data_IF_203705075110
#
_entry.id   IF_203705075110
#
_cell.length_a   1.000
_cell.length_b   1.000
_cell.length_c   1.000
_cell.angle_alpha   90.00
_cell.angle_beta   90.00
_cell.angle_gamma   90.00
#
_symmetry.space_group_name_H-M   'P 1'
#
loop_
_entity.id
_entity.type
_entity.pdbx_description
1 polymer ?
#
# COMPACT_ATOMS: atom_id res chain seq x y z
N UNK A 1 -17.93 -9.04 -13.29
CA UNK A 1 -17.76 -10.58 -13.70
C UNK A 1 -18.48 -11.06 -13.60
N UNK A 2 -19.86 -10.89 -12.98
CA UNK A 2 -21.13 -11.92 -12.48
C UNK A 2 -21.53 -12.72 -13.25
N UNK A 3 -21.74 -14.00 -13.66
CA UNK A 3 -21.55 -14.78 -14.56
C UNK A 3 -20.79 -15.12 -16.12
N UNK A 4 -19.79 -14.94 -15.66
CA UNK A 4 -18.29 -15.36 -16.37
C UNK A 4 -18.23 -16.63 -15.20
N UNK A 5 -18.24 -17.62 -16.14
CA UNK A 5 -17.55 -19.16 -15.73
C UNK A 5 -16.47 -19.42 -16.91
N UNK A 6 -14.48 -19.76 -16.17
CA UNK A 6 -13.97 -20.57 -16.62
C UNK A 6 -13.99 -21.70 -16.37
N UNK A 7 -13.95 -22.89 -17.51
CA UNK A 7 -14.01 -23.78 -17.09
C UNK A 7 -14.71 -24.97 -15.76
N UNK A 8 -14.59 -25.10 -14.88
CA UNK A 8 -15.43 -25.63 -13.87
C UNK A 8 -15.46 -24.46 -12.94
N UNK A 9 -15.25 -22.94 -12.87
CA UNK A 9 -15.02 -22.35 -11.90
C UNK A 9 -16.17 -21.44 -12.04
N UNK A 10 -16.66 -21.42 -11.30
CA UNK A 10 -17.76 -20.16 -10.88
C UNK A 10 -17.20 -18.62 -10.92
N UNK A 11 -18.10 -17.56 -11.07
CA UNK A 11 -17.36 -16.03 -10.86
C UNK A 11 -16.80 -15.78 -9.04
N UNK A 12 -17.16 -16.65 -8.31
CA UNK A 12 -17.08 -16.84 -7.11
C UNK A 12 -15.65 -17.68 -6.61
N UNK A 13 -15.57 -19.18 -7.51
CA UNK A 13 -14.52 -19.45 -7.37
C UNK A 13 -13.36 -18.70 -7.85
N UNK A 14 -13.35 -17.99 -9.15
CA UNK A 14 -12.48 -17.26 -9.95
C UNK A 14 -11.30 -16.00 -8.52
N UNK A 15 -13.03 -15.54 -7.47
CA UNK A 15 -12.31 -14.88 -6.93
C UNK A 15 -11.54 -15.01 -5.50
N UNK A 16 -11.88 -16.43 -5.50
CA UNK A 16 -11.41 -17.00 -4.32
C UNK A 16 -10.36 -17.88 -4.62
N UNK A 17 -9.78 -18.04 -5.87
CA UNK A 17 -9.09 -18.86 -6.51
C UNK A 17 -7.95 -17.43 -6.83
N UNK A 18 -8.10 -16.29 -7.04
CA UNK A 18 -6.84 -15.26 -6.94
C UNK A 18 -6.55 -14.87 -6.02
N UNK A 19 -7.43 -14.84 -4.51
CA UNK A 19 -7.18 -14.74 -3.10
C UNK A 19 -5.86 -15.21 -2.79
N UNK A 20 -6.38 -16.78 -3.22
CA UNK A 20 -5.52 -17.71 -2.56
C UNK A 20 -3.98 -17.49 -3.61
N UNK A 21 -3.89 -17.48 -5.15
CA UNK A 21 -2.63 -17.36 -5.26
C UNK A 21 -2.25 -15.73 -5.36
N UNK A 22 -2.67 -14.96 -4.30
CA UNK A 22 -2.35 -13.47 -4.32
C UNK A 22 -1.46 -13.64 -3.30
N UNK A 23 -1.91 -14.78 -2.04
CA UNK A 23 -1.74 -15.20 -0.81
C UNK A 23 -0.43 -16.34 -0.78
N UNK A 24 -0.29 -17.28 -1.84
CA UNK A 24 1.17 -17.88 -2.23
C UNK A 24 2.03 -17.16 -3.00
N UNK A 25 1.67 -16.30 -3.72
CA UNK A 25 2.73 -15.07 -4.09
C UNK A 25 3.44 -14.34 -2.77
N UNK A 26 2.20 -13.64 -2.22
CA UNK A 26 3.10 -12.92 -0.89
C UNK A 26 3.91 -14.00 0.04
N UNK A 27 2.97 -15.21 0.33
CA UNK A 27 3.80 -15.89 1.17
C UNK A 27 5.65 -16.32 0.30
N UNK A 28 5.70 -16.59 -1.12
CA UNK A 28 6.82 -16.62 -1.55
C UNK A 28 8.00 -15.72 -1.81
N UNK A 29 6.88 -14.83 -1.74
CA UNK A 29 8.25 -13.42 -1.74
C UNK A 29 8.74 -13.18 -0.51
N UNK A 30 7.70 -13.34 0.86
CA UNK A 30 8.10 -13.04 1.64
C UNK A 30 9.38 -13.88 2.41
N UNK A 31 9.22 -15.37 1.81
CA UNK A 31 10.12 -16.33 2.05
C UNK A 31 11.66 -16.32 1.36
N UNK A 32 11.31 -15.37 0.47
CA UNK A 32 12.74 -15.29 -0.15
C UNK A 32 13.07 -14.28 0.73
N UNK A 33 12.86 -13.01 0.93
CA UNK A 33 13.25 -12.20 1.57
C UNK A 33 13.69 -12.75 2.64
N UNK A 34 12.97 -13.00 3.29
CA UNK A 34 13.84 -13.74 4.45
C UNK A 34 14.69 -14.59 4.30
N UNK A 35 15.27 -15.42 3.43
CA UNK A 35 16.28 -16.20 3.24
C UNK A 35 17.17 -15.35 2.95
N UNK A 36 17.28 -13.92 1.98
CA UNK A 36 18.06 -13.35 1.93
C UNK A 36 18.47 -12.44 2.07
N UNK A 37 17.80 -12.04 2.97
CA UNK A 37 17.90 -10.43 4.19
C UNK A 37 19.25 -9.70 4.14
N UNK A 38 20.26 -10.43 4.64
CA UNK A 38 21.87 -10.27 4.79
C UNK A 38 22.35 -9.69 3.14
N UNK A 39 21.53 -10.20 2.01
CA UNK A 39 22.05 -9.58 0.85
C UNK A 39 21.12 -8.16 0.28
N UNK A 40 20.44 -7.79 1.22
CA UNK A 40 19.45 -6.50 1.02
C UNK A 40 19.71 -5.33 1.91
N UNK A 41 20.98 -4.99 2.32
CA UNK A 41 21.74 -4.21 2.95
C UNK A 41 21.55 -2.50 2.05
N UNK A 42 21.59 -3.07 0.49
CA UNK A 42 21.34 -2.00 -0.36
C UNK A 42 19.92 -1.44 -0.02
N UNK A 43 18.92 -2.08 0.25
CA UNK A 43 17.53 -1.22 0.26
C UNK A 43 17.55 -0.46 1.33
N UNK A 44 17.98 -0.63 2.45
CA UNK A 44 18.03 0.33 3.76
C UNK A 44 19.06 1.54 3.56
N UNK A 45 19.90 1.02 3.00
CA UNK A 45 20.71 2.58 2.12
C UNK A 45 20.87 3.49 0.85
N UNK A 46 19.73 2.64 0.19
CA UNK A 46 18.87 3.59 -0.94
C UNK A 46 17.65 4.30 -0.11
N UNK A 47 17.10 3.37 1.18
CA UNK A 47 16.22 4.42 1.52
C UNK A 47 16.19 5.31 2.40
N UNK A 48 17.38 5.32 3.21
CA UNK A 48 18.77 6.57 3.59
C UNK A 48 18.33 7.63 2.73
N UNK A 49 18.96 7.44 1.77
CA UNK A 49 19.62 8.38 0.90
C UNK A 49 18.20 9.11 0.35
N UNK A 50 17.38 8.56 0.16
CA UNK A 50 15.65 9.09 -0.27
C UNK A 50 15.43 9.45 0.94
N UNK A 51 15.33 9.73 1.88
CA UNK A 51 14.73 10.13 2.82
C UNK A 51 15.65 11.49 3.32
N UNK A 52 17.23 11.02 3.20
CA UNK A 52 17.80 12.39 3.21
C UNK A 52 17.63 13.62 2.30
N UNK A 53 17.32 13.09 0.69
CA UNK A 53 16.84 14.13 0.18
C UNK A 53 15.29 14.59 -0.18
N UNK A 54 14.69 13.54 0.62
CA UNK A 54 13.17 14.24 0.99
C UNK A 54 13.09 15.06 2.15
N UNK A 55 14.08 15.36 3.10
CA UNK A 55 13.93 15.75 4.52
C UNK A 55 14.38 17.24 3.49
N UNK A 56 15.35 17.79 2.73
CA UNK A 56 15.33 19.10 2.36
C UNK A 56 14.03 20.03 2.11
N UNK A 57 12.80 19.05 1.60
CA UNK A 57 12.01 19.90 1.74
C UNK A 57 11.79 21.05 3.10
N UNK A 58 12.00 20.50 4.53
CA UNK A 58 11.80 21.35 5.40
C UNK A 58 12.55 22.24 5.41
N UNK A 59 13.15 22.62 4.30
CA UNK A 59 14.67 23.97 4.24
C UNK A 59 13.61 24.67 3.25
N UNK A 60 12.85 24.31 1.61
CA UNK A 60 12.55 25.08 0.60
C UNK A 60 11.07 24.50 0.31
N UNK A 61 10.14 23.61 0.81
CA UNK A 61 9.24 23.25 0.77
C UNK A 61 8.82 22.65 -0.45
N UNK A 62 9.89 22.32 -1.16
CA UNK A 62 10.30 21.64 -2.37
C UNK A 62 9.90 20.09 -2.60
N UNK A 63 9.19 19.21 -2.88
CA UNK A 63 9.32 18.00 -3.29
C UNK A 63 10.38 17.87 -4.29
N UNK A 64 11.66 16.69 -3.76
CA UNK A 64 12.53 16.78 -4.58
C UNK A 64 13.21 15.14 -5.04
N UNK A 65 11.95 14.44 -4.55
CA UNK A 65 12.02 12.96 -4.86
C UNK A 65 11.20 12.49 -4.84
N UNK A 66 10.62 11.58 -5.64
CA UNK A 66 9.33 10.63 -5.71
C UNK A 66 9.93 9.31 -5.60
N UNK A 67 9.22 8.01 -5.62
CA UNK A 67 9.29 6.59 -6.36
C UNK A 67 8.65 6.18 -6.57
N UNK A 68 8.83 5.92 -8.22
CA UNK A 68 7.65 5.13 -9.02
C UNK A 68 8.36 3.51 -8.85
N UNK A 69 7.58 2.65 -8.36
CA UNK A 69 7.81 1.64 -8.74
C UNK A 69 6.46 0.24 -9.40
N UNK A 70 6.60 -0.74 -9.75
CA UNK A 70 5.73 -1.44 -10.15
C UNK A 70 5.96 -3.44 -8.75
N UNK A 71 6.83 -3.31 -7.95
CA UNK A 71 6.98 -3.68 -7.02
C UNK A 71 5.84 -3.97 -6.34
N UNK A 72 5.47 -5.12 -5.62
CA UNK A 72 4.45 -5.69 -4.71
C UNK A 72 4.98 -5.49 -3.05
N UNK A 73 6.16 -6.29 -3.18
CA UNK A 73 6.89 -6.38 -1.76
C UNK A 73 6.73 -5.12 -1.28
N UNK A 74 6.87 -5.38 -0.02
CA UNK A 74 7.06 -4.15 1.11
C UNK A 74 8.30 -3.85 1.66
N UNK A 75 9.28 -4.32 1.25
CA UNK A 75 10.68 -3.93 1.73
C UNK A 75 11.41 -2.47 1.62
N UNK A 76 11.04 -2.16 0.46
CA UNK A 76 11.51 -0.65 0.64
C UNK A 76 10.21 0.32 1.33
N UNK A 77 8.85 0.19 1.45
CA UNK A 77 8.02 0.98 2.20
C UNK A 77 8.74 0.28 3.94
N UNK A 78 8.98 -0.81 4.26
CA UNK A 78 9.69 -0.74 5.87
C UNK A 78 10.91 0.12 5.75
N UNK A 79 11.88 -0.36 5.19
CA UNK A 79 13.35 0.25 4.54
C UNK A 79 12.85 1.77 4.92
N UNK A 80 11.71 2.51 4.38
CA UNK A 80 11.41 3.98 4.16
C UNK A 80 10.96 4.61 5.78
N UNK A 81 10.42 3.70 6.54
CA UNK A 81 9.41 4.03 7.44
C UNK A 81 10.65 4.02 8.50
N UNK A 82 11.44 2.96 8.62
CA UNK A 82 12.85 3.03 9.89
C UNK A 82 13.60 3.87 8.92
N UNK A 83 13.61 4.17 8.26
CA UNK A 83 14.77 5.80 7.88
C UNK A 83 14.27 6.53 8.08
N UNK A 84 13.14 7.20 8.06
CA UNK A 84 12.21 8.34 8.85
C UNK A 84 12.08 8.13 10.12
N UNK A 85 11.79 7.35 10.97
CA UNK A 85 11.71 6.92 12.19
C UNK A 85 12.59 6.75 13.11
N UNK A 86 14.15 6.52 12.54
CA UNK A 86 15.58 6.55 12.64
C UNK A 86 16.11 8.45 12.63
N UNK A 87 15.46 9.05 11.34
CA UNK A 87 16.37 10.34 11.24
C UNK A 87 15.55 11.12 12.14
N UNK A 88 14.52 11.07 12.45
CA UNK A 88 13.39 12.28 13.46
C UNK A 88 12.36 11.80 13.98
N UNK A 89 12.45 11.12 15.03
CA UNK A 89 11.25 10.26 15.73
C UNK A 89 10.18 11.32 16.21
N UNK A 90 10.40 12.25 16.49
CA UNK A 90 9.54 13.78 17.06
C UNK A 90 8.68 14.63 15.58
N UNK A 91 9.13 13.97 14.55
CA UNK A 91 8.78 14.82 13.09
C UNK A 91 7.89 14.22 12.70
N UNK A 92 6.20 14.12 12.70
CA UNK A 92 5.35 13.38 11.72
C UNK A 92 5.44 13.50 9.98
N UNK A 93 6.69 12.73 10.16
CA UNK A 93 7.21 12.53 8.49
C UNK A 93 6.46 11.20 8.15
N UNK A 94 6.13 11.04 7.23
CA UNK A 94 5.19 9.53 6.48
C UNK A 94 5.54 9.46 5.03
N UNK A 95 5.74 8.22 4.73
CA UNK A 95 5.47 7.37 3.45
C UNK A 95 4.17 7.62 2.65
N UNK A 96 4.17 8.33 1.89
CA UNK A 96 3.06 9.21 1.42
C UNK A 96 2.48 8.10 -0.04
N UNK A 97 1.41 7.23 -0.33
CA UNK A 97 1.16 6.70 -1.37
C UNK A 97 0.15 7.19 -2.48
N UNK A 98 0.09 8.73 -2.37
CA UNK A 98 -0.35 9.42 -2.58
C UNK A 98 -1.64 9.11 -3.47
N UNK A 99 -2.41 8.34 -2.16
CA UNK A 99 -3.65 7.94 -2.43
C UNK A 99 -4.56 7.45 -0.94
N UNK A 100 -5.83 7.22 -1.11
CA UNK A 100 -7.16 7.73 0.08
C UNK A 100 -6.41 6.46 1.41
N UNK A 101 -5.48 6.28 1.89
CA UNK A 101 -5.65 5.08 3.08
C UNK A 101 -6.03 5.48 4.53
N UNK A 102 -6.07 3.89 5.24
CA UNK A 102 -5.92 4.25 6.16
C UNK A 102 -5.19 3.08 7.01
N UNK A 103 -4.57 3.66 8.41
CA UNK A 103 -3.65 2.69 8.82
C UNK A 103 -4.13 1.45 9.79
N UNK A 104 -4.00 0.41 9.20
CA UNK A 104 -5.02 -0.79 9.76
C UNK A 104 -4.62 -0.82 11.40
N UNK A 105 -3.22 -0.59 11.77
CA UNK A 105 -3.13 -0.90 13.20
C UNK A 105 -3.45 0.31 13.89
N UNK A 106 -3.98 1.64 13.29
CA UNK A 106 -4.54 2.48 14.09
C UNK A 106 -6.32 2.05 14.37
N UNK A 107 -6.63 2.39 15.45
CA UNK A 107 -8.20 2.55 16.05
C UNK A 107 -8.94 3.49 15.63
N UNK A 108 -8.11 4.46 14.94
CA UNK A 108 -9.13 5.14 13.96
C UNK A 108 -9.00 5.54 12.27
N UNK A 109 -10.33 5.33 12.23
CA UNK A 109 -10.98 4.84 10.63
C UNK A 109 -10.98 6.73 9.84
N UNK A 110 -10.05 7.58 10.19
CA UNK A 110 -9.46 8.47 9.48
C UNK A 110 -8.73 8.32 8.44
N UNK A 111 -9.24 9.04 7.05
CA UNK A 111 -8.53 8.81 6.25
C UNK A 111 -7.55 10.13 6.36
N UNK A 112 -6.07 9.65 6.15
CA UNK A 112 -5.42 10.48 5.96
C UNK A 112 -4.60 10.25 4.64
N UNK A 113 -4.75 11.49 3.85
CA UNK A 113 -4.10 11.41 2.53
C UNK A 113 -2.79 11.65 2.98
N UNK A 114 -1.48 11.42 1.99
CA UNK A 114 -0.03 11.73 2.72
C UNK A 114 0.29 12.92 3.12
N UNK A 115 0.06 13.80 2.33
CA UNK A 115 0.74 15.31 2.96
C UNK A 115 -0.29 15.57 3.93
N UNK A 116 -1.89 15.22 4.37
CA UNK A 116 -2.52 15.69 5.68
C UNK A 116 -1.60 14.55 7.01
N UNK A 117 -1.27 13.56 6.94
CA UNK A 117 -1.15 13.19 7.69
C UNK A 117 0.43 13.66 8.07
N UNK A 118 1.36 14.59 7.49
CA UNK A 118 2.34 15.36 7.65
C UNK A 118 2.33 16.35 8.73
N UNK A 119 3.15 15.97 9.85
CA UNK A 119 2.87 17.12 11.40
C UNK A 119 3.93 18.10 11.02
N UNK A 120 3.52 19.37 11.70
CA UNK A 120 4.26 20.72 11.30
C UNK A 120 6.04 20.58 11.97
N UNK A 121 6.68 20.72 10.39
CA UNK A 121 7.76 20.72 10.13
C UNK A 121 8.61 19.21 10.20
N UNK A 122 7.27 18.48 9.51
CA UNK A 122 7.61 17.14 8.86
C UNK A 122 7.76 17.06 7.29
N UNK A 123 8.19 16.01 6.55
CA UNK A 123 7.95 15.62 5.43
C UNK A 123 7.00 14.55 4.61
N UNK A 124 6.95 14.36 3.52
CA UNK A 124 6.38 12.95 3.04
C UNK A 124 7.33 12.51 1.82
N UNK A 125 7.64 11.26 2.13
CA UNK A 125 7.87 10.74 0.79
C UNK A 125 7.04 9.79 -0.07
N UNK A 126 7.32 10.43 -1.58
CA UNK A 126 6.13 10.06 -2.35
C UNK A 126 6.51 8.54 -2.99
N UNK A 127 5.80 7.25 -2.70
CA UNK A 127 5.93 6.20 -2.90
C UNK A 127 4.93 5.58 -3.85
N UNK A 128 4.65 5.56 -5.09
CA UNK A 128 4.05 5.83 -5.76
C UNK A 128 3.72 4.10 -6.64
N UNK A 129 2.93 3.03 -6.03
CA UNK A 129 3.00 1.53 -6.15
C UNK A 129 2.15 1.17 -7.43
N UNK A 130 2.53 1.65 -9.22
CA UNK A 130 1.59 1.52 -9.65
C UNK A 130 0.86 0.06 -9.78
N UNK A 131 0.89 -0.92 -9.03
CA UNK A 131 0.24 -2.32 -9.09
C UNK A 131 -0.20 -3.08 -7.93
N UNK A 132 -0.58 -1.38 -7.02
CA UNK A 132 -0.80 -2.12 -5.53
C UNK A 132 0.34 -2.35 -4.65
N UNK A 133 -0.19 -3.11 -3.62
CA UNK A 133 1.08 -3.79 -2.75
C UNK A 133 0.85 -4.78 -1.69
N UNK A 134 1.41 -5.19 -1.53
CA UNK A 134 0.63 -6.70 -0.64
C UNK A 134 0.62 -6.16 0.67
N UNK A 135 0.80 -5.51 1.42
CA UNK A 135 0.32 -4.95 2.75
C UNK A 135 -1.09 -3.72 2.20
N UNK A 136 -1.69 -4.00 0.96
CA UNK A 136 -3.31 -2.98 0.93
C UNK A 136 -4.07 -3.70 0.69
N UNK A 137 -5.03 -3.34 1.35
CA UNK A 137 -6.67 -4.36 1.92
C UNK A 137 -7.45 -3.46 1.22
N UNK A 138 -8.19 -3.63 0.43
CA UNK A 138 -9.63 -2.76 0.12
C UNK A 138 -10.98 -3.46 0.14
N UNK A 139 -12.19 -2.87 1.51
CA UNK A 139 -13.46 -3.24 1.02
C UNK A 139 -13.91 -2.69 -0.35
N UNK A 140 -14.56 -3.76 -0.38
CA UNK A 140 -15.09 -3.72 -2.46
C UNK A 140 -16.36 -3.08 -1.99
N UNK A 141 -17.20 -2.76 -0.75
CA UNK A 141 -18.33 -2.22 -0.66
C UNK A 141 -18.06 -0.31 -0.37
N UNK A 142 -17.45 -0.19 0.46
CA UNK A 142 -17.09 1.50 0.81
C UNK A 142 -15.76 1.95 -0.32
N UNK A 143 -14.82 0.75 -0.81
CA UNK A 143 -13.92 1.35 -1.57
C UNK A 143 -13.07 1.70 -0.78
N UNK A 144 -12.64 1.72 0.73
CA UNK A 144 -11.94 2.55 1.67
C UNK A 144 -10.49 1.09 1.63
N UNK A 145 -9.11 1.74 1.50
CA UNK A 145 -8.29 1.19 1.55
C UNK A 145 -7.48 1.26 3.01
N UNK A 146 -6.98 0.10 3.41
CA UNK A 146 -6.16 -0.42 4.39
C UNK A 146 -4.80 -0.57 4.46
N UNK A 147 -4.16 0.08 4.83
CA UNK A 147 -2.32 -0.43 4.87
C UNK A 147 -1.74 -0.69 6.44
N UNK A 148 -1.32 -2.08 6.29
CA UNK A 148 -0.85 -2.69 7.39
C UNK A 148 1.16 -2.66 7.11
N UNK A 149 1.31 -2.62 8.48
CA UNK A 149 2.63 -1.91 8.36
C UNK A 149 3.83 -3.10 9.00
N UNK A 150 2.86 -4.00 9.70
CA UNK A 150 3.64 -5.12 10.71
C UNK A 150 4.77 -5.57 9.98
N UNK A 151 5.02 -6.39 10.87
CA UNK A 151 6.51 -7.46 10.53
C UNK A 151 6.70 -8.17 9.72
N UNK A 152 4.95 -9.02 9.90
CA UNK A 152 5.02 -10.23 9.48
C UNK A 152 4.20 -10.10 8.33
N UNK A 153 4.22 -10.58 6.64
CA UNK A 153 3.36 -10.35 5.58
C UNK A 153 2.42 -11.66 6.29
N UNK A 154 1.82 -11.30 7.44
CA UNK A 154 0.52 -11.94 7.26
C UNK A 154 -0.77 -11.94 6.69
N UNK A 155 -1.02 -12.60 5.79
CA UNK A 155 -1.90 -12.69 4.81
C UNK A 155 -3.01 -12.61 5.82
N UNK A 156 -4.04 -11.25 5.39
CA UNK A 156 -5.41 -11.19 6.62
C UNK A 156 -6.22 -11.90 6.88
N UNK A 157 -5.87 -12.87 6.89
CA UNK A 157 -6.86 -14.21 7.50
C UNK A 157 -8.35 -13.42 8.19
N UNK A 158 -9.34 -13.66 6.80
CA UNK A 158 -10.37 -12.82 7.28
C UNK A 158 -10.84 -11.51 8.04
N UNK A 159 -10.06 -10.52 7.58
CA UNK A 159 -10.25 -8.83 8.25
C UNK A 159 -11.29 -8.58 7.57
N UNK A 160 -11.93 -7.80 8.24
CA UNK A 160 -13.31 -7.33 7.92
C UNK A 160 -13.30 -5.65 8.25
N UNK A 161 -14.12 -4.91 6.86
CA UNK A 161 -13.93 -3.77 7.08
C UNK A 161 -14.64 -3.16 8.28
N UNK A 162 -13.72 -2.43 9.54
CA UNK A 162 -14.06 -1.74 10.15
C UNK A 162 -15.14 -0.86 10.12
N UNK A 163 -15.19 0.35 8.88
CA UNK A 163 -15.86 1.64 8.57
C UNK A 163 -17.28 0.93 8.64
N UNK A 164 -17.54 -0.38 7.54
CA UNK A 164 -18.61 -0.81 7.27
C UNK A 164 -19.55 -1.08 8.41
N UNK A 165 -18.84 -2.38 9.30
CA UNK A 165 -19.32 -3.05 10.38
C UNK A 165 -19.72 -1.53 11.57
N UNK A 166 -19.19 -0.55 11.65
CA UNK A 166 -19.40 0.56 12.43
C UNK A 166 -20.56 1.63 11.70
N UNK A 167 -20.66 2.03 10.60
CA UNK A 167 -21.64 2.96 10.47
C UNK A 167 -22.86 2.30 9.80
N UNK A 168 -22.48 0.88 9.20
CA UNK A 168 -23.81 0.01 8.70
C UNK A 168 -24.25 -1.12 9.36
N UNK A 169 -23.99 -0.92 10.89
CA UNK A 169 -24.30 -1.83 11.50
C UNK A 169 -24.33 -3.39 11.26
N UNK A 170 -23.08 -3.96 10.84
CA UNK A 170 -23.17 -5.35 10.46
C UNK A 170 -22.64 -5.75 11.42
N UNK A 171 -22.82 -7.35 11.65
CA UNK A 171 -23.01 -7.98 12.23
C UNK A 171 -21.62 -9.17 11.59
N UNK A 172 -20.45 -9.88 12.97
CA UNK A 172 -19.54 -10.62 12.25
C UNK A 172 -20.16 -11.08 11.20
N UNK A 173 -21.32 -11.75 11.05
CA UNK A 173 -22.07 -12.86 9.88
C UNK A 173 -21.64 -12.14 8.52
N UNK A 174 -22.02 -10.79 8.81
CA UNK A 174 -22.52 -9.94 7.67
C UNK A 174 -21.43 -9.21 6.87
N UNK A 175 -20.29 -8.91 7.54
CA UNK A 175 -19.12 -8.24 8.09
C UNK A 175 -18.68 -8.01 6.59
N UNK A 176 -18.46 -7.13 5.92
CA UNK A 176 -17.89 -7.13 3.89
C UNK A 176 -16.26 -7.66 4.55
N UNK A 177 -15.76 -8.78 4.04
CA UNK A 177 -14.21 -9.17 4.31
C UNK A 177 -13.68 -8.64 2.95
N UNK A 178 -12.31 -7.98 3.86
CA UNK A 178 -11.32 -7.48 3.01
C UNK A 178 -10.39 -8.02 1.55
N UNK A 179 -10.29 -7.08 0.59
CA UNK A 179 -9.91 -8.23 -0.66
C UNK A 179 -8.54 -7.79 -0.85
N UNK A 180 -7.44 -8.35 -1.09
CA UNK A 180 -6.03 -7.93 -1.44
C UNK A 180 -6.07 -7.01 -2.73
N UNK A 181 -5.65 -5.74 -2.70
CA UNK A 181 -5.29 -4.71 -3.82
C UNK A 181 -3.85 -4.98 -4.46
N UNK A 182 -3.83 -5.66 -5.18
CA UNK A 182 -2.71 -6.18 -6.59
C UNK A 182 -3.64 -5.98 -7.61
N UNK A 183 -2.64 -5.31 -8.42
CA UNK A 183 -2.69 -5.78 -10.02
C UNK A 183 -1.89 -6.84 -10.09
N UNK A 184 -2.17 -7.60 -10.68
CA UNK A 184 -1.48 -8.88 -11.65
C UNK A 184 -0.89 -8.13 -12.97
N UNK A 185 0.23 -8.66 -13.55
CA UNK A 185 0.91 -8.21 -14.71
C UNK A 185 0.30 -8.73 -15.84
N UNK A 186 -0.96 -8.34 -16.33
CA UNK A 186 -1.52 -8.64 -17.51
C UNK A 186 -1.77 -7.45 -18.25
N UNK A 187 -2.61 -7.73 -19.22
CA UNK A 187 -2.47 -7.17 -20.64
C UNK A 187 -3.48 -5.81 -20.68
N UNK A 188 -4.69 -6.60 -19.46
CA UNK A 188 -5.96 -6.36 -19.21
C UNK A 188 -6.29 -5.71 -17.56
N UNK A 189 -5.26 -4.53 -17.39
CA UNK A 189 -5.53 -3.89 -15.98
C UNK A 189 -6.55 -3.34 -15.33
N UNK A 190 -7.20 -4.14 -14.83
CA UNK A 190 -8.19 -3.67 -13.70
C UNK A 190 -8.09 -2.32 -13.29
N UNK A 191 -8.10 -1.05 -13.68
CA UNK A 191 -8.07 0.07 -12.83
C UNK A 191 -9.55 1.04 -12.23
N UNK A 192 -10.59 -0.10 -12.07
CA UNK A 192 -11.60 0.00 -11.63
C UNK A 192 -11.67 1.36 -10.01
N UNK A 193 -10.85 0.37 -9.34
CA UNK A 193 -10.11 0.82 -7.81
C UNK A 193 -9.31 2.84 -8.13
N UNK A 194 -10.73 3.20 -7.44
CA UNK A 194 -10.27 4.86 -7.51
C UNK A 194 -8.73 5.30 -6.78
N UNK A 195 -8.37 4.01 -5.37
CA UNK A 195 -7.22 4.30 -5.22
C UNK A 195 -5.71 4.82 -6.04
N UNK A 196 -5.89 2.91 -6.92
CA UNK A 196 -5.18 2.52 -7.71
C UNK A 196 -5.08 3.90 -8.63
N UNK A 197 -6.20 3.97 -9.41
CA UNK A 197 -6.15 5.26 -10.32
C UNK A 197 -5.26 6.55 -9.49
N UNK A 198 -5.51 6.85 -8.25
CA UNK A 198 -4.67 8.14 -8.15
C UNK A 198 -3.18 8.36 -7.57
N UNK A 199 -2.67 6.46 -7.74
CA UNK A 199 -1.50 6.43 -7.73
C UNK A 199 -0.92 6.96 -8.97
N UNK A 200 -1.82 5.92 -10.14
CA UNK A 200 -1.47 6.41 -11.84
C UNK A 200 -1.35 7.77 -12.24
N UNK A 201 -2.40 8.36 -11.52
CA UNK A 201 -2.34 9.84 -11.71
C UNK A 201 -1.39 11.05 -11.42
N UNK A 202 -0.78 10.64 -9.78
CA UNK A 202 0.15 11.48 -9.58
C UNK A 202 1.42 10.71 -10.31
N UNK A 203 1.49 9.19 -10.10
CA UNK A 203 3.19 9.05 -11.08
C UNK A 203 2.89 9.78 -12.29
N UNK A 204 2.29 10.21 -13.35
CA UNK A 204 2.29 11.10 -14.29
C UNK A 204 2.04 12.05 -14.43
N UNK A 205 1.74 12.82 -13.08
CA UNK A 205 2.35 14.58 -12.76
C UNK A 205 3.78 14.12 -12.19
N UNK A 206 4.30 13.15 -11.38
CA UNK A 206 5.88 13.14 -10.78
C UNK A 206 6.56 13.17 -12.12
N UNK A 207 6.17 12.21 -13.13
CA UNK A 207 7.28 11.85 -14.27
C UNK A 207 7.28 13.26 -15.60
N UNK A 208 5.87 14.08 -15.34
CA UNK A 208 5.74 15.56 -16.30
C UNK A 208 6.70 16.68 -15.48
N UNK A 209 6.93 16.42 -14.36
CA UNK A 209 7.63 17.63 -13.39
C UNK A 209 8.79 16.85 -13.37
N UNK A 210 9.04 15.79 -13.65
CA UNK A 210 10.90 15.31 -13.66
C UNK A 210 11.60 15.83 -14.99
N UNK A 211 12.07 17.31 -14.93
CA UNK A 211 12.48 18.18 -16.40
C UNK A 211 13.90 18.34 -15.88
#
# INVERSE_FOLDING_TARGET
WDGLSIGRYSARGLVELREEFNALMGAAVNYSFQKNRACCDYIDEFAEYINQVARRRMEDGVDRVSVITTNWDVMFDHALKRAIENGHPEKLSVVDYCCYVSSWEANDDTIKPGLLAVGYGGYNIKLLKLHGSMNWFQCPMCQRMYVRFGEEIEIMKAAYCRHCRKNYGMSEINSIKLQSNLLLPTYLKNLSNIQIKLVWQNAAIELSEAT
#
